data_IF_596103294250
#
_entry.id   IF_596103294250
#
_cell.length_a   1.000
_cell.length_b   1.000
_cell.length_c   1.000
_cell.angle_alpha   90.00
_cell.angle_beta   90.00
_cell.angle_gamma   90.00
#
_symmetry.space_group_name_H-M   'P 1'
#
loop_
_entity.id
_entity.type
_entity.pdbx_description
1 polymer ?
#
# COMPACT_ATOMS: atom_id res chain seq x y z
N UNK A 1 -6.29 16.76 -9.59
CA UNK A 1 -6.19 16.38 -8.38
C UNK A 1 -6.26 14.71 -7.91
N UNK A 2 -5.18 14.08 -7.18
CA UNK A 2 -4.40 12.75 -7.32
C UNK A 2 -6.15 12.26 -6.23
N UNK A 3 -6.61 11.28 -6.73
CA UNK A 3 -7.28 10.81 -5.55
C UNK A 3 -7.18 10.72 -4.53
N UNK A 4 -5.79 10.20 -4.44
CA UNK A 4 -4.86 9.57 -2.81
C UNK A 4 -5.10 10.99 -2.23
N UNK A 5 -4.97 12.25 -2.47
CA UNK A 5 -4.97 13.46 -1.80
C UNK A 5 -6.27 13.72 -1.10
N UNK A 6 -7.43 13.36 -1.72
CA UNK A 6 -8.63 13.68 -1.53
C UNK A 6 -8.98 12.54 -0.13
N UNK A 7 -8.35 11.44 0.36
CA UNK A 7 -8.47 10.54 1.17
C UNK A 7 -7.48 11.05 2.55
N UNK A 8 -7.29 11.91 2.43
CA UNK A 8 -6.93 12.75 3.54
C UNK A 8 -6.44 14.09 4.21
N UNK A 9 -8.13 14.09 3.04
CA UNK A 9 -8.70 15.58 3.62
C UNK A 9 -9.31 15.87 4.78
N UNK A 10 -10.12 15.22 5.27
CA UNK A 10 -11.07 15.22 6.53
C UNK A 10 -10.05 14.53 7.93
N UNK A 11 -9.15 14.20 7.76
CA UNK A 11 -7.83 14.12 9.09
C UNK A 11 -7.14 12.73 8.67
N UNK A 12 -7.68 11.52 9.88
CA UNK A 12 -6.87 10.56 9.41
C UNK A 12 -7.17 9.42 8.69
N UNK A 13 -6.46 9.44 7.40
CA UNK A 13 -7.20 8.03 6.41
C UNK A 13 -6.74 6.99 7.10
N UNK A 14 -8.10 5.66 7.12
CA UNK A 14 -8.13 4.48 7.16
C UNK A 14 -7.51 3.86 5.85
N UNK A 15 -6.59 3.42 5.46
CA UNK A 15 -6.48 2.20 4.00
C UNK A 15 -6.83 0.79 4.59
N UNK A 16 -7.83 0.11 3.69
CA UNK A 16 -8.09 -1.04 3.65
C UNK A 16 -7.09 -1.98 2.85
N UNK A 17 -6.79 -2.95 3.13
CA UNK A 17 -5.94 -3.88 2.44
C UNK A 17 -6.35 -5.24 2.17
N UNK A 18 -5.80 -5.89 0.69
CA UNK A 18 -6.54 -7.18 0.31
C UNK A 18 -5.77 -7.40 -0.84
N UNK A 19 -5.35 -8.93 -0.06
CA UNK A 19 -4.69 -9.67 -1.26
C UNK A 19 -6.01 -10.15 -2.41
N UNK A 20 -5.24 -9.64 -3.63
CA UNK A 20 -6.33 -9.94 -5.06
C UNK A 20 -6.54 -11.56 -4.95
N UNK A 21 -8.07 -12.36 -5.47
CA UNK A 21 -7.68 -13.26 -5.81
C UNK A 21 -8.45 -14.53 -5.05
N UNK A 22 -8.44 -13.60 -3.07
CA UNK A 22 -8.83 -14.70 -2.50
C UNK A 22 -10.06 -14.40 -1.72
N UNK A 23 -10.94 -15.30 -1.46
CA UNK A 23 -10.82 -16.52 -2.04
C UNK A 23 -10.71 -16.49 -3.38
N UNK A 24 -11.35 -15.87 -4.10
CA UNK A 24 -11.59 -15.82 -5.52
C UNK A 24 -11.38 -14.22 -6.24
N UNK A 25 -11.90 -14.41 -7.85
CA UNK A 25 -11.42 -12.47 -8.28
C UNK A 25 -12.96 -11.74 -8.00
N UNK A 26 -14.23 -12.70 -8.41
CA UNK A 26 -15.73 -11.84 -8.09
C UNK A 26 -15.28 -11.83 -5.96
N UNK A 27 -15.05 -12.61 -5.51
CA UNK A 27 -14.84 -12.44 -3.86
C UNK A 27 -13.88 -10.69 -3.74
N UNK A 28 -12.95 -10.69 -4.27
CA UNK A 28 -12.15 -9.62 -4.62
C UNK A 28 -12.50 -8.51 -4.28
N UNK A 29 -13.77 -8.26 -5.67
CA UNK A 29 -14.60 -7.07 -5.83
C UNK A 29 -16.03 -6.73 -4.68
N UNK A 30 -16.12 -8.03 -4.28
CA UNK A 30 -17.26 -7.77 -3.55
C UNK A 30 -16.70 -7.02 -1.79
N UNK A 31 -15.03 -7.49 -1.89
CA UNK A 31 -14.49 -7.27 -0.31
C UNK A 31 -14.00 -5.60 -0.75
N UNK A 32 -13.68 -5.32 -2.02
CA UNK A 32 -13.56 -3.60 -2.24
C UNK A 32 -14.57 -2.66 -1.53
N UNK A 33 -15.97 -3.45 -2.32
CA UNK A 33 -17.20 -2.64 -2.02
C UNK A 33 -17.56 -2.56 -0.52
N UNK A 34 -17.28 -3.72 -0.12
CA UNK A 34 -17.29 -4.02 1.83
C UNK A 34 -16.80 -2.90 2.42
N UNK A 35 -15.26 -2.75 1.69
CA UNK A 35 -14.23 -1.52 2.56
C UNK A 35 -14.33 -0.52 2.33
N UNK A 36 -15.14 -0.13 1.28
CA UNK A 36 -15.25 1.10 1.08
C UNK A 36 -16.72 1.77 1.69
N UNK A 37 -17.60 0.70 1.91
CA UNK A 37 -18.87 0.85 2.81
C UNK A 37 -18.68 0.87 4.30
N UNK A 38 -17.81 0.12 4.36
CA UNK A 38 -17.20 0.15 6.01
C UNK A 38 -15.61 1.35 6.28
N UNK A 39 -15.84 2.11 5.42
CA UNK A 39 -15.35 3.62 5.64
C UNK A 39 -14.21 4.31 4.97
N UNK A 40 -13.35 2.87 4.36
CA UNK A 40 -12.11 3.17 3.72
C UNK A 40 -11.83 4.29 2.70
N UNK A 41 -10.69 5.10 3.32
CA UNK A 41 -11.05 6.37 2.89
C UNK A 41 -9.57 5.86 1.41
N UNK A 42 -9.28 4.81 1.13
CA UNK A 42 -8.87 4.59 0.28
C UNK A 42 -8.54 2.76 0.33
N UNK A 43 -8.26 2.41 -0.95
CA UNK A 43 -8.07 0.28 -0.50
C UNK A 43 -6.62 0.37 -1.77
N UNK A 44 -5.96 -0.51 -0.92
CA UNK A 44 -4.78 -0.97 -1.30
C UNK A 44 -5.20 -2.45 -1.28
N UNK A 45 -4.25 -2.85 -2.75
CA UNK A 45 -4.75 -4.00 -3.22
C UNK A 45 -3.36 -4.49 -3.59
N UNK A 46 -3.58 -6.11 -3.16
CA UNK A 46 -2.21 -6.68 -2.78
C UNK A 46 -1.82 -7.84 -4.41
N UNK A 47 -1.02 -7.67 -5.31
CA UNK A 47 -0.90 -7.84 -6.52
C UNK A 47 -0.22 -9.27 -6.30
N UNK A 48 -0.44 -10.70 -6.39
CA UNK A 48 -0.57 -11.79 -6.04
C UNK A 48 0.89 -12.16 -6.53
N UNK A 49 1.85 -12.44 -5.80
CA UNK A 49 3.44 -12.54 -5.69
C UNK A 49 3.93 -14.40 -5.35
N UNK A 50 4.94 -14.83 -5.80
CA UNK A 50 5.39 -16.21 -5.45
C UNK A 50 6.48 -15.90 -4.39
N UNK A 51 7.50 -14.74 -4.58
CA UNK A 51 8.19 -14.67 -3.87
C UNK A 51 8.26 -13.26 -2.87
N UNK A 52 7.13 -12.85 -1.65
CA UNK A 52 6.45 -11.80 -0.93
C UNK A 52 7.80 -11.77 0.28
N UNK A 53 9.13 -11.44 -0.34
CA UNK A 53 9.59 -11.18 1.05
C UNK A 53 9.77 -10.51 1.92
N UNK A 54 8.76 -9.17 1.53
CA UNK A 54 8.43 -8.15 2.49
C UNK A 54 7.38 -8.61 3.13
N UNK A 55 6.62 -9.54 3.08
CA UNK A 55 5.38 -9.92 3.57
C UNK A 55 5.06 -10.92 5.23
N UNK A 56 4.52 -10.65 5.59
CA UNK A 56 4.21 -11.79 7.07
C UNK A 56 3.53 -13.02 6.63
N UNK A 57 3.41 -13.93 7.32
CA UNK A 57 2.51 -14.92 6.91
C UNK A 57 1.58 -15.10 6.64
N UNK A 58 0.59 -14.30 6.79
CA UNK A 58 -0.65 -14.00 6.79
C UNK A 58 -1.41 -14.15 4.95
N UNK A 59 -0.55 -12.73 4.88
CA UNK A 59 -0.12 -11.76 3.53
C UNK A 59 0.21 -13.50 2.31
N UNK A 60 1.20 -14.08 2.69
CA UNK A 60 1.82 -14.64 2.16
C UNK A 60 1.13 -16.67 1.45
N UNK A 61 0.06 -16.51 2.83
CA UNK A 61 -0.76 -17.61 2.63
C UNK A 61 -2.05 -17.40 1.49
N UNK A 62 -2.08 -16.23 1.33
CA UNK A 62 -3.14 -15.34 0.94
C UNK A 62 -2.40 -15.67 -0.63
N UNK A 63 -1.13 -15.01 -0.82
CA UNK A 63 -0.61 -14.75 -2.19
C UNK A 63 -0.56 -16.06 -2.85
N UNK A 64 -0.30 -17.19 -2.02
CA UNK A 64 -0.37 -18.71 -2.35
C UNK A 64 -1.71 -18.96 -3.10
N UNK A 65 -2.47 -18.67 -1.69
CA UNK A 65 -4.11 -19.23 -2.60
C UNK A 65 -4.43 -18.63 -3.44
N UNK A 66 -4.03 -17.40 -3.92
CA UNK A 66 -4.47 -16.41 -4.88
C UNK A 66 -4.14 -16.72 -6.52
N UNK A 67 -3.25 -17.45 -6.30
CA UNK A 67 -1.85 -17.83 -7.23
C UNK A 67 -2.88 -19.31 -7.41
N UNK A 68 -2.56 -20.13 -6.36
CA UNK A 68 -3.68 -21.62 -6.69
C UNK A 68 -5.03 -21.22 -8.00
N UNK A 69 -5.70 -20.17 -7.17
CA UNK A 69 -6.93 -19.32 -8.37
C UNK A 69 -6.36 -18.70 -9.67
N UNK A 70 -5.13 -18.96 -9.99
CA UNK A 70 -4.54 -18.34 -11.28
C UNK A 70 -5.00 -16.76 -11.33
N UNK A 71 -5.02 -16.13 -10.33
CA UNK A 71 -4.90 -14.85 -9.94
C UNK A 71 -3.78 -13.96 -10.01
N UNK A 72 -3.14 -13.47 -10.97
CA UNK A 72 -1.85 -12.40 -11.67
C UNK A 72 -2.27 -10.98 -11.62
N UNK A 73 -1.42 -10.02 -11.83
CA UNK A 73 -1.30 -8.47 -12.42
C UNK A 73 -2.86 -8.27 -13.49
N UNK A 74 -2.74 -9.23 -14.63
CA UNK A 74 -3.66 -8.67 -15.99
C UNK A 74 -5.29 -9.10 -15.08
N UNK A 75 -4.97 -10.11 -14.60
CA UNK A 75 -6.59 -9.98 -13.15
C UNK A 75 -7.10 -9.19 -12.64
N UNK A 76 -5.84 -8.48 -11.82
CA UNK A 76 -6.21 -8.02 -10.83
C UNK A 76 -6.47 -6.00 -11.28
N UNK A 77 -6.06 -6.05 -12.63
CA UNK A 77 -6.13 -5.47 -13.77
C UNK A 77 -7.75 -5.06 -13.58
N UNK A 78 -8.25 -6.25 -13.98
CA UNK A 78 -9.57 -6.15 -14.81
C UNK A 78 -10.71 -6.13 -13.37
N UNK A 79 -9.99 -6.61 -12.28
CA UNK A 79 -10.89 -6.44 -10.95
C UNK A 79 -10.58 -5.06 -10.58
N UNK A 80 -9.70 -3.86 -10.78
CA UNK A 80 -9.76 -2.78 -10.49
C UNK A 80 -10.66 -1.87 -11.56
N UNK A 81 -10.36 -2.53 -12.78
CA UNK A 81 -11.75 -1.87 -13.46
C UNK A 81 -13.27 -2.04 -13.62
N UNK A 82 -13.44 -3.45 -12.90
CA UNK A 82 -14.44 -3.52 -12.18
C UNK A 82 -14.91 -2.58 -11.38
N UNK A 83 -14.34 -2.49 -10.04
CA UNK A 83 -14.83 -1.68 -8.96
C UNK A 83 -15.12 -0.14 -9.53
N UNK A 84 -13.67 -0.14 -10.76
CA UNK A 84 -14.21 1.71 -10.95
C UNK A 84 -14.99 2.12 -11.99
N UNK A 85 -16.09 1.29 -12.29
CA UNK A 85 -17.22 1.55 -12.42
C UNK A 85 -18.46 2.15 -11.71
N UNK A 86 -18.40 1.88 -10.43
CA UNK A 86 -19.13 2.64 -9.61
C UNK A 86 -18.23 3.25 -8.29
N UNK A 87 -17.34 3.24 -8.56
CA UNK A 87 -16.46 3.85 -7.69
C UNK A 87 -15.16 4.26 -7.52
N UNK A 88 -15.24 6.03 -7.30
CA UNK A 88 -14.00 7.09 -7.13
C UNK A 88 -13.19 6.44 -6.11
N UNK A 89 -13.13 5.73 -4.83
CA UNK A 89 -12.08 5.80 -4.26
C UNK A 89 -10.68 5.17 -4.46
N UNK A 90 -10.16 5.85 -3.92
CA UNK A 90 -8.53 5.57 -4.64
C UNK A 90 -8.06 4.00 -4.22
N UNK A 91 -7.37 4.16 -5.47
CA UNK A 91 -7.07 2.31 -5.20
C UNK A 91 -5.53 2.73 -5.27
N UNK A 92 -4.47 1.95 -5.01
CA UNK A 92 -3.24 1.77 -5.09
C UNK A 92 -2.57 0.14 -4.88
N UNK A 93 -2.00 -0.41 -6.03
CA UNK A 93 -1.75 -1.61 -6.25
C UNK A 93 -0.50 -1.62 -4.94
N UNK A 94 -0.41 -2.69 -4.15
CA UNK A 94 1.01 -3.11 -3.83
C UNK A 94 1.53 -4.28 -4.39
N UNK A 95 2.65 -4.18 -5.38
CA UNK A 95 3.33 -5.52 -5.87
C UNK A 95 4.59 -5.49 -5.89
N UNK A 96 5.23 -6.79 -6.01
CA UNK A 96 6.47 -6.42 -6.16
C UNK A 96 7.00 -6.26 -7.17
N UNK A 97 8.19 -5.95 -7.53
CA UNK A 97 8.70 -4.94 -9.15
C UNK A 97 9.01 -6.28 -9.95
N UNK A 98 8.62 -7.70 -9.69
CA UNK A 98 8.85 -8.42 -10.90
C UNK A 98 7.89 -8.69 -11.85
N UNK A 99 6.32 -8.59 -11.29
CA UNK A 99 4.94 -8.91 -11.55
C UNK A 99 5.13 -8.09 -12.63
N UNK A 100 5.48 -6.44 -12.05
CA UNK A 100 5.41 -5.24 -13.07
C UNK A 100 6.78 -5.43 -14.26
N UNK A 101 7.51 -5.82 -14.13
CA UNK A 101 8.40 -6.10 -15.17
C UNK A 101 7.96 -6.76 -16.01
N UNK A 102 7.39 -8.45 -15.68
CA UNK A 102 7.29 -9.16 -17.04
C UNK A 102 5.58 -8.78 -17.51
N UNK A 103 5.30 -7.74 -16.70
CA UNK A 103 3.82 -7.30 -17.72
C UNK A 103 4.61 -6.48 -18.29
N UNK A 104 5.78 -5.78 -18.31
CA UNK A 104 5.98 -4.65 -18.96
C UNK A 104 5.82 -3.06 -18.51
N UNK A 105 6.74 -2.88 -17.98
CA UNK A 105 6.49 -0.97 -16.98
C UNK A 105 5.84 -0.27 -17.97
N UNK A 106 6.01 0.35 -18.88
CA UNK A 106 5.51 0.96 -19.73
C UNK A 106 3.98 0.66 -19.72
N UNK A 107 3.73 -0.34 -20.27
CA UNK A 107 2.32 -1.16 -20.17
C UNK A 107 1.21 -0.90 -19.03
N UNK A 108 2.01 -1.16 -18.33
CA UNK A 108 1.22 -1.23 -16.70
C UNK A 108 1.07 0.51 -16.26
N UNK A 109 1.97 1.17 -16.42
CA UNK A 109 1.33 2.58 -16.31
C UNK A 109 0.39 2.94 -17.45
N UNK A 110 0.34 2.60 -18.41
CA UNK A 110 -0.39 3.27 -19.50
C UNK A 110 -1.98 2.93 -19.35
N UNK A 111 -1.92 1.05 -19.08
CA UNK A 111 -2.83 0.71 -18.61
C UNK A 111 -3.98 0.91 -17.26
N UNK A 112 -2.67 1.05 -16.53
CA UNK A 112 -3.26 2.10 -14.99
C UNK A 112 -3.90 2.90 -14.78
N UNK A 113 -3.56 4.41 -15.80
CA UNK A 113 -3.95 4.87 -15.97
C UNK A 113 -5.73 4.99 -16.73
N UNK A 114 -5.70 4.34 -17.97
CA UNK A 114 -7.14 3.65 -18.55
C UNK A 114 -8.22 2.96 -17.73
N UNK A 115 -7.89 2.42 -17.05
CA UNK A 115 -8.58 1.69 -15.91
C UNK A 115 -8.61 2.24 -14.60
N UNK A 116 -8.04 3.87 -14.17
CA UNK A 116 -8.25 4.49 -13.20
C UNK A 116 -7.44 3.86 -12.25
N UNK A 117 -6.72 3.38 -11.83
CA UNK A 117 -5.36 3.33 -10.26
C UNK A 117 -5.24 4.09 -10.32
N UNK A 118 -4.79 4.74 -8.93
CA UNK A 118 -4.02 5.98 -8.75
C UNK A 118 -2.47 6.00 -7.81
N UNK A 119 -1.81 4.76 -7.61
CA UNK A 119 -1.07 4.93 -7.48
C UNK A 119 -0.16 2.98 -7.53
N UNK A 120 1.08 3.24 -7.37
CA UNK A 120 1.41 1.61 -7.06
C UNK A 120 2.79 1.95 -5.81
N UNK A 121 2.68 0.60 -4.73
CA UNK A 121 4.11 0.91 -3.83
C UNK A 121 4.65 -0.44 -4.05
N UNK A 122 5.65 -0.23 -3.89
CA UNK A 122 6.89 -1.72 -4.55
C UNK A 122 7.82 -1.49 -3.86
N UNK A 123 7.29 -2.40 -2.75
CA UNK A 123 8.63 -3.02 -1.59
C UNK A 123 9.70 -3.12 -1.73
N UNK A 124 9.93 -3.93 -2.57
CA UNK A 124 11.39 -4.41 -3.26
C UNK A 124 12.30 -3.80 -4.42
N UNK A 125 11.84 -2.50 -4.58
CA UNK A 125 12.06 -1.38 -5.38
C UNK A 125 12.80 -0.08 -4.24
N UNK A 126 14.18 -0.21 -4.14
CA UNK A 126 14.63 1.25 -3.82
C UNK A 126 14.84 2.18 -4.49
N UNK A 127 14.28 3.51 -4.25
CA UNK A 127 14.67 4.85 -4.38
C UNK A 127 15.46 4.96 -5.29
N UNK A 128 16.72 4.56 -5.28
CA UNK A 128 17.57 4.50 -6.72
C UNK A 128 17.34 4.00 -7.88
N UNK A 129 16.55 2.85 -7.67
CA UNK A 129 16.25 2.44 -8.79
C UNK A 129 14.59 2.19 -9.63
N UNK A 130 13.79 3.70 -8.20
CA UNK A 130 12.82 4.16 -9.03
C UNK A 130 13.20 4.76 -10.38
N UNK A 131 14.29 5.17 -10.90
CA UNK A 131 14.45 6.10 -11.89
C UNK A 131 13.97 5.29 -13.41
N UNK A 132 13.79 3.49 -12.88
CA UNK A 132 12.97 3.00 -14.50
C UNK A 132 11.56 3.11 -14.30
N UNK A 133 11.15 3.73 -13.20
CA UNK A 133 9.60 3.52 -13.45
C UNK A 133 8.97 5.01 -13.43
N UNK A 134 9.66 5.71 -12.89
CA UNK A 134 9.36 7.01 -12.60
C UNK A 134 8.89 8.04 -13.91
N UNK A 135 9.60 7.50 -14.67
CA UNK A 135 9.12 8.90 -16.34
C UNK A 135 7.63 7.98 -16.80
N UNK A 136 7.74 7.32 -16.59
CA UNK A 136 5.46 6.66 -17.11
C UNK A 136 5.20 6.85 -15.78
N UNK A 137 5.48 6.44 -14.43
CA UNK A 137 4.54 7.22 -13.69
C UNK A 137 3.96 8.71 -13.54
N UNK A 138 5.16 9.86 -14.31
CA UNK A 138 4.96 10.79 -13.65
C UNK A 138 3.74 11.28 -15.55
N UNK A 139 4.28 10.85 -16.76
CA UNK A 139 3.32 10.43 -18.00
C UNK A 139 2.25 10.27 -17.39
N UNK A 140 1.65 8.98 -16.94
CA UNK A 140 0.48 8.72 -16.86
C UNK A 140 -0.28 9.33 -15.78
N UNK A 141 0.30 9.50 -14.51
CA UNK A 141 -0.16 10.34 -13.34
C UNK A 141 -0.72 9.55 -12.02
N UNK A 142 0.42 8.16 -12.38
CA UNK A 142 0.06 7.50 -11.34
C UNK A 142 0.83 7.75 -10.22
N UNK A 143 0.84 7.83 -8.83
CA UNK A 143 1.75 8.02 -7.35
C UNK A 143 2.50 6.77 -7.28
N UNK A 144 4.33 7.58 -7.26
CA UNK A 144 4.78 6.01 -6.58
C UNK A 144 4.76 5.90 -5.21
N UNK A 145 3.93 4.91 -4.47
CA UNK A 145 3.87 5.59 -3.13
C UNK A 145 5.96 4.84 -2.18
N UNK A 146 6.07 6.27 -1.96
CA UNK A 146 7.59 5.88 -0.95
C UNK A 146 7.29 4.59 0.60
N UNK A 147 7.84 3.71 0.50
CA UNK A 147 8.09 2.76 1.57
C UNK A 147 9.05 3.11 2.18
N UNK A 148 8.99 2.88 3.32
CA UNK A 148 10.55 3.25 4.37
C UNK A 148 10.39 2.71 5.87
N UNK A 149 11.08 1.89 5.52
CA UNK A 149 11.83 1.36 6.52
C UNK A 149 12.76 1.60 7.78
N UNK A 150 12.98 1.08 8.79
CA UNK A 150 14.28 1.52 9.76
C UNK A 150 15.77 2.04 8.73
N UNK A 151 16.23 3.34 9.01
CA UNK A 151 17.13 4.00 8.26
C UNK A 151 17.52 5.07 9.01
N UNK A 152 18.52 5.65 8.29
CA UNK A 152 19.43 6.96 8.85
C UNK A 152 18.57 8.47 8.34
N UNK A 153 18.78 8.98 9.12
CA UNK A 153 17.73 10.62 8.70
C UNK A 153 18.20 11.06 6.88
N UNK A 154 19.45 11.02 6.86
CA UNK A 154 19.63 11.22 5.92
C UNK A 154 19.09 10.37 4.54
N UNK A 155 19.11 8.97 4.67
CA UNK A 155 18.06 8.30 4.24
C UNK A 155 17.22 8.37 4.05
N UNK A 156 15.95 8.45 5.01
CA UNK A 156 15.09 8.75 4.61
C UNK A 156 14.46 9.82 4.21
N UNK A 157 15.81 11.54 4.44
CA UNK A 157 14.96 12.47 3.74
C UNK A 157 15.57 12.52 2.31
N UNK A 158 16.11 11.80 1.92
CA UNK A 158 16.48 11.20 0.01
C UNK A 158 15.45 10.39 -0.59
N UNK A 159 14.77 9.34 0.18
CA UNK A 159 14.09 8.31 0.05
C UNK A 159 12.51 9.75 -0.06
N UNK A 160 12.07 10.43 0.58
CA UNK A 160 10.99 11.23 0.82
C UNK A 160 10.94 12.35 -0.31
N UNK A 161 12.23 13.38 -0.61
CA UNK A 161 12.07 14.00 -1.51
C UNK A 161 11.32 14.37 -1.77
N UNK A 162 11.00 13.49 -3.27
CA UNK A 162 10.00 13.41 -4.39
C UNK A 162 9.15 12.67 -4.09
N UNK A 163 8.54 12.37 -2.92
CA UNK A 163 7.80 11.48 -2.70
C UNK A 163 6.33 12.11 -3.04
N UNK A 164 5.22 10.95 -3.76
CA UNK A 164 3.81 11.67 -4.26
C UNK A 164 2.93 10.51 -3.38
N UNK A 165 1.81 10.77 -3.38
CA UNK A 165 0.40 10.17 -2.45
C UNK A 165 0.45 10.36 -0.80
N UNK A 166 1.34 9.18 -0.99
CA UNK A 166 1.64 9.10 0.46
C UNK A 166 2.89 8.20 1.04
N UNK A 167 3.48 8.81 2.18
CA UNK A 167 4.61 7.92 2.62
C UNK A 167 4.47 7.09 3.60
N UNK A 168 4.75 5.65 3.00
CA UNK A 168 4.44 4.28 3.69
C UNK A 168 5.66 3.97 4.84
N UNK A 169 5.36 3.87 6.07
CA UNK A 169 6.05 3.16 7.10
C UNK A 169 5.47 2.35 7.39
N UNK A 170 6.43 1.37 7.03
CA UNK A 170 6.92 -0.42 7.68
C UNK A 170 7.08 -0.70 8.71
N UNK A 171 6.02 -1.02 9.84
CA UNK A 171 6.87 -1.35 11.22
C UNK A 171 7.15 -2.84 11.56
N UNK A 172 8.20 -2.70 11.06
CA UNK A 172 8.65 -4.64 11.74
C UNK A 172 8.53 -5.00 12.99
N UNK A 173 7.50 -5.56 13.53
CA UNK A 173 6.92 -6.28 14.70
C UNK A 173 7.82 -6.68 15.48
N UNK A 174 9.44 -7.44 14.64
CA UNK A 174 9.84 -8.52 15.28
C UNK A 174 10.90 -8.34 16.26
N UNK A 175 11.50 -6.73 16.00
CA UNK A 175 12.09 -5.97 17.03
C UNK A 175 11.50 -5.76 18.64
N UNK A 176 10.18 -6.04 18.78
CA UNK A 176 9.75 -5.44 19.90
C UNK A 176 9.86 -6.37 21.18
N UNK A 177 10.63 -6.17 21.74
CA UNK A 177 11.08 -6.28 23.21
C UNK A 177 11.12 -5.35 24.21
N UNK A 178 10.31 -4.05 23.61
CA UNK A 178 10.22 -2.71 24.40
C UNK A 178 9.14 -1.71 23.58
N UNK A 179 7.92 -2.15 23.78
CA UNK A 179 6.93 -1.36 23.11
C UNK A 179 7.04 0.39 23.29
N UNK A 180 7.71 0.65 24.49
CA UNK A 180 7.82 2.42 24.43
C UNK A 180 8.85 2.54 23.24
N UNK A 181 10.00 1.94 23.02
CA UNK A 181 10.96 2.08 22.04
C UNK A 181 10.60 2.58 20.23
N UNK A 182 9.50 1.90 20.12
CA UNK A 182 9.34 1.25 19.03
C UNK A 182 8.11 2.57 18.89
N UNK A 183 7.19 3.52 19.73
CA UNK A 183 6.60 4.60 19.79
C UNK A 183 7.33 5.93 19.16
N UNK A 184 8.72 5.58 20.30
CA UNK A 184 9.78 6.84 20.09
C UNK A 184 10.29 6.92 18.61
N UNK A 185 10.71 5.16 18.43
CA UNK A 185 11.38 5.52 16.90
C UNK A 185 10.44 5.97 15.96
N UNK A 186 9.02 5.30 16.25
CA UNK A 186 8.19 6.02 14.86
C UNK A 186 7.82 7.53 15.32
N UNK A 187 8.15 8.33 15.82
CA UNK A 187 7.96 9.49 15.88
C UNK A 187 8.86 10.34 15.70
N UNK A 188 10.03 9.49 16.07
CA UNK A 188 11.22 10.24 15.54
C UNK A 188 11.48 10.55 13.79
N UNK A 189 11.05 9.09 13.30
CA UNK A 189 10.82 8.83 11.48
C UNK A 189 9.71 9.67 10.78
N UNK A 190 8.63 10.15 11.34
CA UNK A 190 7.73 10.34 11.10
C UNK A 190 8.04 12.35 11.02
N UNK A 191 8.82 12.80 12.59
CA UNK A 191 9.42 13.94 12.37
C UNK A 191 10.21 14.21 11.44
N UNK A 192 11.52 13.77 11.07
CA UNK A 192 12.66 13.39 9.84
C UNK A 192 11.79 13.84 8.36
N UNK A 193 10.00 12.76 8.21
CA UNK A 193 9.72 13.08 7.19
C UNK A 193 9.26 14.53 6.92
N UNK A 194 8.63 14.58 8.19
CA UNK A 194 7.87 15.97 7.99
C UNK A 194 8.69 17.21 7.98
N UNK A 195 9.61 17.32 8.22
CA UNK A 195 10.70 18.37 8.10
C UNK A 195 11.19 18.30 6.14
N UNK A 196 10.78 17.60 5.45
CA UNK A 196 11.63 17.60 4.54
C UNK A 196 10.26 17.29 2.80
N UNK A 197 8.81 16.66 3.41
CA UNK A 197 7.88 16.63 2.53
C UNK A 197 6.54 17.03 3.58
N UNK A 198 5.92 17.69 3.04
CA UNK A 198 4.26 17.63 2.93
C UNK A 198 3.41 16.57 3.09
N UNK A 199 4.08 15.75 2.24
CA UNK A 199 3.03 14.43 1.49
C UNK A 199 2.71 13.68 2.70
N UNK A 200 1.35 13.59 2.88
CA UNK A 200 0.84 12.46 3.98
C UNK A 200 1.92 11.22 4.40
N UNK A 201 1.66 10.83 5.92
CA UNK A 201 2.36 9.80 6.22
C UNK A 201 1.16 8.40 6.84
N UNK A 202 1.20 7.76 6.59
CA UNK A 202 0.79 5.90 6.59
C UNK A 202 1.81 4.95 7.25
N UNK A 203 0.77 5.11 8.55
CA UNK A 203 1.99 3.31 9.18
C UNK A 203 1.13 2.02 8.82
N UNK A 204 1.71 1.20 8.56
CA UNK A 204 1.64 0.11 8.04
C UNK A 204 1.43 -0.83 9.44
N UNK A 205 0.14 -1.58 10.31
CA UNK A 205 -0.16 -2.05 11.24
C UNK A 205 0.17 -3.96 10.89
N UNK A 206 1.34 -4.61 11.14
CA UNK A 206 1.25 -5.89 11.45
C UNK A 206 1.05 -6.20 13.10
N UNK A 207 -0.16 -6.49 13.07
CA UNK A 207 -1.22 -7.47 14.29
C UNK A 207 -2.03 -6.77 15.19
N UNK A 208 -2.25 -7.33 15.49
CA UNK A 208 -3.82 -7.77 16.51
C UNK A 208 -4.01 -6.30 17.69
N UNK A 209 -3.23 -5.43 17.76
CA UNK A 209 -3.30 -4.70 19.11
C UNK A 209 -4.13 -3.36 18.65
N UNK A 210 -5.39 -3.38 19.27
CA UNK A 210 -5.80 -2.16 19.14
C UNK A 210 -5.32 -0.94 20.02
N UNK A 211 -5.20 -1.32 21.20
CA UNK A 211 -4.32 -0.19 21.87
C UNK A 211 -3.14 0.10 21.03
N UNK A 212 -2.36 -0.18 20.65
CA UNK A 212 -0.95 -0.11 19.77
C UNK A 212 -1.96 0.94 18.86
N UNK A 213 -2.69 0.51 17.92
CA UNK A 213 -3.85 1.60 16.60
C UNK A 213 -4.29 2.78 17.30
N UNK A 214 -4.22 3.08 18.40
CA UNK A 214 -4.89 4.45 18.91
C UNK A 214 -3.82 5.31 19.24
N UNK A 215 -2.59 5.06 19.61
CA UNK A 215 -1.44 5.56 19.45
C UNK A 215 -0.62 6.01 18.21
N UNK A 216 -0.81 5.18 17.43
CA UNK A 216 0.02 5.42 15.88
C UNK A 216 -0.99 6.24 15.53
N UNK A 217 -2.65 6.10 15.22
CA UNK A 217 -3.39 6.88 14.70
C UNK A 217 -3.15 8.46 15.13
N UNK A 218 -2.72 8.64 16.74
CA UNK A 218 -2.32 10.12 16.73
C UNK A 218 -1.47 10.51 15.97
N UNK A 219 -0.35 10.35 15.50
CA UNK A 219 0.94 10.81 14.82
C UNK A 219 1.29 10.72 13.53
N UNK A 220 0.09 9.64 12.70
CA UNK A 220 0.49 9.06 11.22
C UNK A 220 -1.09 10.23 10.82
N UNK A 221 -0.84 10.95 9.54
CA UNK A 221 -1.89 11.41 8.60
C UNK A 221 -3.18 9.75 8.24
N UNK A 222 -2.84 8.68 8.18
CA UNK A 222 -3.39 7.47 8.09
C UNK A 222 -3.00 6.16 9.04
N UNK A 223 -3.63 4.89 8.62
CA UNK A 223 -3.09 4.22 9.07
C UNK A 223 -3.64 2.53 8.04
N UNK A 224 -2.89 1.73 7.95
CA UNK A 224 -3.25 0.32 6.90
C UNK A 224 -3.71 -0.74 7.78
N UNK A 225 -4.23 -1.51 7.41
CA UNK A 225 -4.94 -2.92 8.00
C UNK A 225 -5.09 -4.25 8.10
N UNK A 226 -3.62 -4.02 6.93
CA UNK A 226 -3.64 -5.55 6.16
C UNK A 226 -4.00 -6.59 6.52
N UNK A 227 -3.10 -7.02 6.93
CA UNK A 227 -3.06 -8.14 7.80
C UNK A 227 -3.93 -8.80 8.20
N UNK A 228 -4.82 -8.12 9.10
CA UNK A 228 -5.95 -7.86 10.12
C UNK A 228 -7.15 -8.72 8.73
N UNK A 229 -7.52 -7.71 7.82
CA UNK A 229 -8.48 -7.65 6.85
C UNK A 229 -8.47 -8.73 6.19
N UNK A 230 -7.33 -9.49 5.78
CA UNK A 230 -6.84 -10.78 5.17
C UNK A 230 -6.94 -11.99 6.08
N UNK A 231 -6.44 -11.96 7.39
CA UNK A 231 -7.06 -12.69 8.30
C UNK A 231 -8.34 -13.28 8.57
N UNK A 232 -9.27 -11.82 8.11
CA UNK A 232 -10.72 -12.37 8.37
C UNK A 232 -11.45 -12.96 7.22
N UNK A 233 -10.70 -12.53 5.79
CA UNK A 233 -11.21 -12.95 4.76
C UNK A 233 -10.71 -14.20 4.48
N UNK A 234 -9.53 -14.89 5.45
CA UNK A 234 -8.86 -16.62 4.99
C UNK A 234 -10.05 -17.02 6.14
N UNK A 235 -10.82 -16.75 7.20
CA UNK A 235 -11.54 -17.50 8.05
C UNK A 235 -12.94 -17.99 7.92
#
# INVERSE_FOLDING_TARGET
MSRIKEAFKDGKALIGFLTAGVPSAEDTLRYMEDLETAGADLIEIGVPFSDPVADGAVIMEADVQALKNKVHLPQVMEIVKAFRKQSETPLVFLSYYNPIFNYGVKKIFEEAKAIGLDGVAIPDLPYEEQMEIRPFADTYGIDIIQIIGPASEERICQNVKNATGFVYIVSSVESANRKTDMKKKLADIISVIRKTTDTPVVVGLDGHHTEELQGMKEMADGITTGSIVVDMINK
#
